data_IF_316037534150
#
_entry.id   IF_316037534150
#
_cell.length_a   1.000
_cell.length_b   1.000
_cell.length_c   1.000
_cell.angle_alpha   90.00
_cell.angle_beta   90.00
_cell.angle_gamma   90.00
#
_symmetry.space_group_name_H-M   'P 1'
#
loop_
_entity.id
_entity.type
_entity.pdbx_description
1 polymer ?
#
# COMPACT_ATOMS: atom_id res chain seq x y z
N UNK A 1 2.47 11.10 22.50
CA UNK A 1 2.57 9.73 22.34
C UNK A 1 2.34 9.43 21.17
N UNK A 2 3.29 9.09 20.37
CA UNK A 2 3.82 8.47 19.00
C UNK A 2 3.07 7.25 18.78
N UNK A 3 1.86 7.30 18.07
CA UNK A 3 1.36 5.69 17.72
C UNK A 3 2.54 5.45 16.73
N UNK A 4 3.29 3.55 16.75
CA UNK A 4 4.25 2.85 16.36
C UNK A 4 3.48 2.84 14.59
N UNK A 5 4.11 3.42 13.73
CA UNK A 5 3.75 3.61 12.42
C UNK A 5 4.21 1.29 12.02
N UNK A 6 3.24 0.72 12.26
CA UNK A 6 3.34 -0.63 11.64
C UNK A 6 3.65 -0.73 10.22
N UNK A 7 5.35 -1.19 9.82
CA UNK A 7 5.75 -0.98 8.94
C UNK A 7 5.33 -2.32 7.85
N UNK A 8 4.99 -3.55 8.72
CA UNK A 8 4.71 -4.61 8.00
C UNK A 8 3.44 -4.70 7.31
N UNK A 9 3.18 -5.60 6.42
CA UNK A 9 1.96 -6.00 5.34
C UNK A 9 1.02 -6.38 6.94
N UNK A 10 -0.10 -6.23 7.28
CA UNK A 10 -1.64 -6.20 7.51
C UNK A 10 -2.09 -7.30 6.70
N UNK A 11 -2.68 -8.54 6.81
CA UNK A 11 -3.64 -9.59 6.37
C UNK A 11 -4.75 -8.82 6.82
N UNK A 12 -5.70 -9.18 5.96
CA UNK A 12 -6.95 -8.92 5.93
C UNK A 12 -7.76 -10.03 5.22
N UNK A 13 -9.18 -10.50 5.81
CA UNK A 13 -10.03 -11.63 5.36
C UNK A 13 -10.66 -11.20 4.15
N UNK A 14 -10.57 -9.93 3.53
CA UNK A 14 -11.33 -9.45 2.23
C UNK A 14 -10.77 -7.91 2.01
N UNK A 15 -10.28 -8.01 0.71
CA UNK A 15 -10.18 -6.88 -0.44
C UNK A 15 -10.68 -5.68 0.29
N UNK A 16 -12.21 -6.12 0.33
CA UNK A 16 -12.90 -4.94 1.49
C UNK A 16 -12.82 -4.34 2.50
N UNK A 17 -12.27 -5.60 3.34
CA UNK A 17 -11.64 -4.77 4.57
C UNK A 17 -10.37 -4.34 4.28
N UNK A 18 -9.72 -4.56 3.88
CA UNK A 18 -8.52 -4.27 3.34
C UNK A 18 -8.30 -2.22 2.92
N UNK A 19 -9.03 -2.59 2.30
CA UNK A 19 -9.86 -1.39 1.17
C UNK A 19 -10.28 -0.11 2.66
N UNK A 20 -11.07 -0.27 3.70
CA UNK A 20 -11.97 -0.27 4.50
C UNK A 20 -11.23 0.54 5.54
N UNK A 21 -10.05 -0.03 6.03
CA UNK A 21 -8.85 0.01 6.97
C UNK A 21 -8.13 1.07 6.01
N UNK A 22 -7.54 0.81 5.13
CA UNK A 22 -6.83 1.58 4.79
C UNK A 22 -7.20 3.15 3.82
N UNK A 23 -8.22 3.38 3.74
CA UNK A 23 -8.80 4.33 3.31
C UNK A 23 -9.07 5.10 5.18
N UNK A 24 -9.66 4.75 5.83
CA UNK A 24 -10.08 5.26 6.99
C UNK A 24 -8.56 5.82 7.64
N UNK A 25 -7.43 5.18 7.46
CA UNK A 25 -6.26 5.66 8.16
C UNK A 25 -5.80 6.77 7.45
N UNK A 26 -6.01 6.48 5.99
CA UNK A 26 -5.45 7.55 5.26
C UNK A 26 -5.48 8.44 4.92
N UNK A 27 -7.12 8.55 5.21
CA UNK A 27 -8.40 10.21 5.38
C UNK A 27 -7.73 11.03 6.36
N UNK A 28 -7.06 10.29 7.82
CA UNK A 28 -7.00 10.60 8.92
C UNK A 28 -5.39 10.84 9.52
N UNK A 29 -4.56 10.58 8.62
CA UNK A 29 -3.00 10.47 8.62
C UNK A 29 -2.67 11.44 7.53
N UNK A 30 -1.33 11.90 7.76
CA UNK A 30 -0.17 12.37 6.38
C UNK A 30 0.11 11.08 5.64
N UNK A 31 -0.37 9.91 5.63
CA UNK A 31 0.95 8.55 4.84
C UNK A 31 -0.02 8.26 4.09
N UNK A 32 0.62 7.70 3.12
CA UNK A 32 -0.15 6.57 2.14
C UNK A 32 -0.13 5.21 2.33
N UNK A 33 -1.37 4.57 2.12
CA UNK A 33 -1.67 3.13 3.15
C UNK A 33 -1.68 2.41 1.13
N UNK A 34 -0.97 1.44 1.28
CA UNK A 34 -1.49 0.12 0.07
C UNK A 34 -2.07 -0.41 0.31
N UNK A 35 -2.90 -1.31 -0.73
CA UNK A 35 -3.42 -1.93 -0.60
C UNK A 35 -3.75 -3.19 -2.02
N UNK A 36 -3.53 -4.79 -1.44
CA UNK A 36 -2.98 -5.50 -2.79
C UNK A 36 -3.62 -7.24 -2.08
N UNK A 37 -3.77 -7.93 -3.43
CA UNK A 37 -3.93 -9.09 -3.00
C UNK A 37 -2.32 -10.00 -3.96
N UNK A 38 -2.66 -10.68 -2.73
CA UNK A 38 -1.19 -11.99 -2.77
C UNK A 38 -2.02 -13.39 -3.10
N UNK A 39 -1.87 -13.52 -4.75
CA UNK A 39 -2.98 -14.28 -4.46
C UNK A 39 -3.32 -16.03 -4.04
N UNK A 40 -4.27 -16.52 -4.18
CA UNK A 40 -5.13 -17.36 -3.05
C UNK A 40 -6.39 -16.42 -2.17
N UNK A 41 -6.56 -15.63 -2.86
CA UNK A 41 -7.66 -14.91 -1.71
C UNK A 41 -6.98 -14.01 -0.73
N UNK A 42 -5.57 -13.72 -0.71
CA UNK A 42 -4.38 -13.11 0.27
C UNK A 42 -4.54 -12.06 0.32
N UNK A 43 -5.18 -10.81 1.32
CA UNK A 43 -5.25 -9.41 1.43
C UNK A 43 -4.26 -8.79 2.06
N UNK A 44 -3.97 -7.52 1.58
CA UNK A 44 -3.08 -6.97 2.61
C UNK A 44 -3.25 -5.55 2.19
N UNK A 45 -2.95 -4.93 3.98
CA UNK A 45 -2.81 -3.34 3.68
C UNK A 45 -1.63 -2.77 4.21
N UNK A 46 -0.92 -1.71 3.76
CA UNK A 46 0.93 -1.27 4.50
C UNK A 46 0.40 0.07 4.46
N UNK A 47 1.51 0.74 5.14
CA UNK A 47 1.86 1.76 4.93
C UNK A 47 2.74 2.09 3.73
N UNK A 48 2.54 2.95 2.87
CA UNK A 48 3.52 2.97 1.24
C UNK A 48 4.98 3.57 2.21
N UNK A 49 5.94 2.43 1.94
CA UNK A 49 7.41 2.81 2.10
C UNK A 49 8.06 1.91 0.75
N UNK A 50 9.56 1.96 0.13
CA UNK A 50 9.85 1.62 -0.55
C UNK A 50 9.89 0.07 -0.43
N UNK A 51 9.75 -0.85 0.33
CA UNK A 51 9.84 -2.29 0.92
C UNK A 51 8.75 -2.43 1.02
N UNK A 52 7.72 -1.80 1.15
CA UNK A 52 6.36 -2.63 0.76
C UNK A 52 5.78 -2.50 -0.29
N UNK A 53 6.13 -1.25 -1.11
CA UNK A 53 5.55 -1.24 -2.27
C UNK A 53 6.29 -2.47 -3.39
N UNK A 54 7.30 -2.59 -2.88
CA UNK A 54 8.10 -3.49 -3.82
C UNK A 54 7.31 -5.24 -3.06
N UNK A 55 7.41 -5.29 -1.77
CA UNK A 55 6.54 -6.52 -1.36
C UNK A 55 5.13 -6.72 -2.23
N UNK A 56 4.76 -5.80 -2.38
CA UNK A 56 3.30 -5.49 -3.10
C UNK A 56 3.23 -5.67 -4.66
N UNK A 57 4.51 -5.73 -5.10
CA UNK A 57 4.66 -5.68 -6.83
C UNK A 57 4.87 -6.92 -6.99
N UNK A 58 5.72 -7.73 -5.98
CA UNK A 58 5.92 -9.68 -5.84
C UNK A 58 5.06 -9.88 -5.78
N UNK A 59 4.12 -9.82 -4.51
CA UNK A 59 2.94 -10.53 -4.51
C UNK A 59 1.96 -10.60 -5.64
N UNK A 60 1.69 -9.35 -5.85
CA UNK A 60 0.59 -9.12 -6.83
C UNK A 60 1.15 -9.23 -8.39
N UNK A 61 2.08 -9.69 -8.52
CA UNK A 61 3.06 -9.67 -9.84
C UNK A 61 2.35 -8.75 -10.73
N UNK A 62 2.24 -9.06 -12.20
CA UNK A 62 1.98 -8.27 -13.10
C UNK A 62 0.79 -6.96 -13.33
N UNK A 63 -0.23 -8.82 -13.19
CA UNK A 63 -1.43 -8.53 -13.60
C UNK A 63 -2.31 -7.96 -12.17
N UNK A 64 -1.38 -8.15 -10.99
CA UNK A 64 -2.99 -8.22 -9.59
C UNK A 64 -3.23 -6.95 -9.29
N UNK A 65 -4.27 -7.20 -8.30
CA UNK A 65 -4.90 -5.47 -7.88
C UNK A 65 -4.00 -5.07 -6.73
N UNK A 66 -3.70 -3.73 -7.64
CA UNK A 66 -2.76 -2.69 -6.37
C UNK A 66 -3.41 -1.26 -6.27
N UNK A 67 -3.99 -1.01 -5.39
CA UNK A 67 -4.03 0.48 -5.01
C UNK A 67 -3.38 1.37 -3.77
N UNK A 68 -3.69 2.24 -3.92
CA UNK A 68 -2.53 3.29 -2.87
C UNK A 68 -3.77 4.33 -2.45
N UNK A 69 -4.23 4.28 -1.41
CA UNK A 69 -4.86 5.68 -0.67
C UNK A 69 -4.23 6.44 0.12
N UNK A 70 -4.55 7.70 0.13
CA UNK A 70 -4.44 8.79 0.47
C UNK A 70 -5.80 9.75 1.11
N UNK A 71 -5.07 11.45 1.50
CA UNK A 71 -6.26 11.91 2.12
C UNK A 71 -7.31 11.94 1.77
N UNK A 72 -7.63 11.91 0.20
CA UNK A 72 -8.35 12.34 -0.84
C UNK A 72 -8.93 11.30 -2.00
N UNK A 73 -8.81 9.96 -1.65
CA UNK A 73 -8.75 9.07 -2.09
C UNK A 73 -8.10 8.13 -2.72
N UNK A 74 -8.44 7.29 -3.19
CA UNK A 74 -7.19 6.19 -3.76
C UNK A 74 -7.05 6.06 -5.30
N UNK A 75 -5.80 5.78 -5.64
CA UNK A 75 -5.53 5.82 -6.96
C UNK A 75 -5.28 4.05 -7.58
N UNK A 76 -5.67 3.44 -8.34
CA UNK A 76 -5.42 1.89 -8.97
C UNK A 76 -4.20 2.21 -9.36
N UNK A 77 -3.36 1.21 -9.27
CA UNK A 77 -1.95 1.06 -9.60
C UNK A 77 -1.49 -0.18 -10.40
N UNK A 78 -0.87 0.51 -11.69
CA UNK A 78 -0.15 -0.87 -12.69
C UNK A 78 1.06 -1.39 -11.33
N UNK A 79 1.50 -2.86 -12.82
CA UNK A 79 3.01 -2.63 -12.08
C UNK A 79 3.92 -1.80 -12.16
N UNK A 80 3.76 -0.58 -13.19
CA UNK A 80 4.95 -0.09 -13.71
C UNK A 80 4.59 1.22 -13.40
N UNK A 81 3.41 1.48 -12.71
CA UNK A 81 3.40 2.66 -11.85
C UNK A 81 3.72 2.55 -10.33
N UNK A 82 3.39 1.05 -9.75
CA UNK A 82 3.59 0.96 -8.83
C UNK A 82 5.58 1.11 -8.59
N UNK A 83 5.99 0.63 -9.80
CA UNK A 83 7.57 0.95 -9.70
C UNK A 83 7.97 2.28 -9.56
N UNK A 84 7.42 3.07 -10.26
CA UNK A 84 7.84 4.71 -10.36
C UNK A 84 7.70 4.85 -8.94
N UNK A 85 6.51 4.84 -8.48
CA UNK A 85 6.30 5.74 -7.05
C UNK A 85 7.46 4.74 -6.34
N UNK A 86 7.85 4.01 -5.88
CA UNK A 86 8.80 3.15 -5.33
C UNK A 86 10.32 4.08 -5.89
N UNK A 87 10.36 4.22 -6.60
CA UNK A 87 11.63 5.16 -7.20
C UNK A 87 11.61 6.14 -6.43
N UNK A 88 10.56 6.98 -6.84
CA UNK A 88 10.35 8.40 -6.02
C UNK A 88 10.22 8.31 -4.20
N UNK A 89 9.43 7.36 -3.94
CA UNK A 89 9.83 7.07 -2.09
C UNK A 89 11.18 6.88 -1.89
N UNK A 90 12.19 6.28 -2.72
CA UNK A 90 13.64 5.65 -2.59
C UNK A 90 14.24 7.11 -2.67
N UNK A 91 14.14 8.25 -3.40
CA UNK A 91 14.49 9.37 -3.32
C UNK A 91 13.87 10.52 -2.48
N UNK A 92 13.31 10.55 -2.15
CA UNK A 92 12.62 11.31 -0.77
C UNK A 92 13.37 10.88 0.37
N UNK A 93 13.56 9.60 0.27
CA UNK A 93 14.12 8.87 1.15
C UNK A 93 15.83 8.92 1.71
N UNK A 94 16.94 10.05 0.44
CA UNK A 94 17.92 10.43 0.77
C UNK A 94 17.93 11.84 1.13
N UNK A 95 16.86 12.25 1.51
CA UNK A 95 16.83 14.30 2.35
C UNK A 95 16.94 13.94 3.43
#
# INVERSE_FOLDING_TARGET
>A
MGKKLNLEPIACESFGEARDKAAHIARYSQYRYLVWERGDDQYYYALATPQTVKQMMLDAGTQGLMRIYDRTGFLRLTWWVANNIRRQLLRTWRG
#
